data_IF_845073362944
#
_entry.id   IF_845073362944
#
_cell.length_a   1.000
_cell.length_b   1.000
_cell.length_c   1.000
_cell.angle_alpha   90.00
_cell.angle_beta   90.00
_cell.angle_gamma   90.00
#
_symmetry.space_group_name_H-M   'P 1'
#
loop_
_entity.id
_entity.type
_entity.pdbx_description
1 polymer ?
#
# COMPACT_ATOMS: atom_id res chain seq x y z
N UNK A 1 12.82 55.43 1.58
CA UNK A 1 12.34 55.69 2.31
C UNK A 1 11.18 57.18 2.18
N UNK A 2 10.31 56.56 1.78
CA UNK A 2 8.91 57.81 1.69
C UNK A 2 7.64 57.57 1.78
N UNK A 3 6.59 56.91 2.54
CA UNK A 3 5.02 57.02 2.79
C UNK A 3 4.58 56.48 2.05
N UNK A 4 4.09 55.30 2.83
CA UNK A 4 2.81 54.28 2.80
C UNK A 4 2.08 54.48 4.23
N UNK A 5 1.86 55.77 5.12
CA UNK A 5 1.30 55.18 5.95
C UNK A 5 -0.45 55.94 5.51
N UNK A 6 -0.95 55.08 5.64
CA UNK A 6 -2.38 55.33 5.93
C UNK A 6 -3.28 55.05 4.50
N UNK A 7 -4.08 53.84 4.41
CA UNK A 7 -5.17 54.00 3.63
C UNK A 7 -6.33 52.60 4.26
N UNK A 8 -6.88 52.61 4.95
CA UNK A 8 -7.75 51.27 5.21
C UNK A 8 -8.25 50.45 4.64
N UNK A 9 -8.45 49.16 4.31
CA UNK A 9 -9.44 47.92 4.44
C UNK A 9 -10.55 48.49 3.62
N UNK A 10 -10.35 48.09 2.07
CA UNK A 10 -10.98 48.05 1.39
C UNK A 10 -10.56 47.08 0.06
N UNK A 11 -11.27 45.79 -0.32
CA UNK A 11 -11.60 44.66 -1.11
C UNK A 11 -11.30 45.54 -2.95
N UNK A 12 -10.09 46.41 -3.15
CA UNK A 12 -9.61 46.71 -4.57
C UNK A 12 -8.88 45.97 -5.04
N UNK A 13 -9.12 44.89 -5.95
CA UNK A 13 -7.91 44.02 -6.43
C UNK A 13 -6.57 44.54 -6.95
N UNK A 14 -5.54 44.32 -6.27
CA UNK A 14 -4.21 45.06 -6.49
C UNK A 14 -3.27 44.63 -8.07
N UNK A 15 -4.12 45.60 -8.60
CA UNK A 15 -2.69 45.20 -10.11
C UNK A 15 -1.66 45.94 -9.55
N UNK A 16 -0.73 45.57 -8.87
CA UNK A 16 0.80 45.54 -8.43
C UNK A 16 2.00 44.49 -9.33
N UNK A 17 1.42 44.56 -10.32
CA UNK A 17 2.46 43.37 -10.94
C UNK A 17 3.75 44.14 -11.31
N UNK A 18 4.39 44.31 -10.73
CA UNK A 18 6.26 44.89 -10.82
C UNK A 18 6.62 45.59 -9.88
N UNK A 19 6.70 45.69 -8.96
CA UNK A 19 7.78 46.74 -8.09
C UNK A 19 8.17 45.81 -7.18
N UNK A 20 8.08 44.84 -6.52
CA UNK A 20 8.28 44.14 -6.26
C UNK A 20 9.48 42.62 -6.51
N UNK A 21 9.21 42.14 -7.23
CA UNK A 21 9.03 41.23 -7.84
C UNK A 21 8.80 39.23 -7.19
N UNK A 22 7.74 39.95 -6.14
CA UNK A 22 6.82 38.75 -5.89
C UNK A 22 5.47 38.96 -6.58
N UNK A 23 5.34 38.50 -7.55
CA UNK A 23 3.90 38.13 -8.40
C UNK A 23 3.94 36.74 -8.18
N UNK A 24 2.54 36.33 -7.76
CA UNK A 24 2.06 35.43 -6.79
C UNK A 24 1.20 34.46 -8.45
N UNK A 25 2.05 33.51 -8.30
CA UNK A 25 1.87 32.93 -9.56
C UNK A 25 0.29 32.68 -9.78
N UNK A 26 -0.16 32.52 -11.00
CA UNK A 26 -1.98 33.19 -10.81
C UNK A 26 -2.83 31.37 -10.97
N UNK A 27 -1.75 30.21 -11.23
CA UNK A 27 -2.17 28.76 -11.50
C UNK A 27 -1.65 28.42 -10.05
N UNK A 28 -0.45 28.71 -9.16
CA UNK A 28 -0.30 28.40 -7.81
C UNK A 28 0.26 26.72 -8.07
N UNK A 29 -0.73 26.06 -7.04
CA UNK A 29 -1.06 24.69 -6.73
C UNK A 29 -0.98 23.91 -7.62
N UNK A 30 -1.49 24.16 -8.93
CA UNK A 30 -2.19 23.48 -10.25
C UNK A 30 -1.28 23.05 -11.13
N UNK A 31 0.03 24.28 -11.11
CA UNK A 31 1.08 24.23 -11.60
C UNK A 31 2.02 23.42 -11.44
N UNK A 32 1.96 22.87 -10.36
CA UNK A 32 2.87 22.10 -9.37
C UNK A 32 3.82 22.80 -8.36
N UNK A 33 3.49 24.32 -8.50
CA UNK A 33 4.45 24.40 -7.23
C UNK A 33 3.72 24.41 -5.96
N UNK A 34 4.65 24.24 -5.24
CA UNK A 34 4.63 24.28 -3.50
C UNK A 34 4.68 25.21 -3.38
N UNK A 35 6.29 26.00 -3.38
CA UNK A 35 6.87 27.35 -2.78
C UNK A 35 6.13 28.51 -3.09
N UNK A 36 5.02 28.78 -2.77
CA UNK A 36 3.93 29.78 -3.04
C UNK A 36 4.23 31.05 -2.19
N UNK A 37 4.53 30.76 -0.86
CA UNK A 37 4.37 31.65 0.27
C UNK A 37 5.48 32.26 0.23
N UNK A 38 6.95 31.34 0.78
CA UNK A 38 7.91 31.75 1.33
C UNK A 38 8.22 31.47 2.60
N UNK A 39 6.71 30.78 3.18
CA UNK A 39 6.72 30.14 4.50
C UNK A 39 7.00 28.88 4.14
N UNK A 40 8.30 28.21 5.19
CA UNK A 40 8.21 26.66 5.42
C UNK A 40 7.16 26.08 5.14
N UNK A 41 6.68 26.16 6.31
CA UNK A 41 5.56 25.62 6.72
C UNK A 41 4.28 25.31 6.12
N UNK A 42 3.42 26.70 5.11
CA UNK A 42 3.14 26.84 4.56
C UNK A 42 3.69 26.21 2.63
N UNK A 43 4.19 26.26 2.39
CA UNK A 43 5.10 25.56 1.46
C UNK A 43 4.97 23.88 1.53
N UNK A 44 5.34 23.68 2.82
CA UNK A 44 5.51 22.36 3.11
C UNK A 44 3.97 21.68 3.23
N UNK A 45 2.95 22.19 3.12
CA UNK A 45 1.67 22.35 3.22
C UNK A 45 1.08 21.69 2.22
N UNK A 46 1.03 22.83 1.42
CA UNK A 46 0.95 22.81 -0.40
C UNK A 46 2.19 21.76 -1.55
N UNK A 47 3.21 21.43 -0.27
CA UNK A 47 4.05 19.84 -1.17
C UNK A 47 3.44 18.71 -0.86
N UNK A 48 2.70 18.93 0.71
CA UNK A 48 2.00 17.70 0.84
C UNK A 48 0.92 17.45 0.05
N UNK A 49 0.01 18.57 -0.46
CA UNK A 49 -0.95 18.60 -1.49
C UNK A 49 -0.84 18.22 -2.73
N UNK A 50 0.24 18.57 -3.39
CA UNK A 50 0.99 17.82 -4.43
C UNK A 50 1.03 16.09 -4.51
N UNK A 51 1.91 16.24 -3.08
CA UNK A 51 2.24 14.29 -3.04
C UNK A 51 1.17 13.62 -3.02
N UNK A 52 0.32 14.07 -2.21
CA UNK A 52 -1.02 13.11 -1.99
C UNK A 52 -2.02 13.14 -3.60
N UNK A 53 -2.39 14.58 -3.98
CA UNK A 53 -2.67 14.42 -5.48
C UNK A 53 -1.81 13.66 -6.48
N UNK A 54 -0.86 13.38 -6.62
CA UNK A 54 -0.01 12.60 -7.56
C UNK A 54 -0.13 11.01 -6.58
N UNK A 55 -0.01 10.76 -5.84
CA UNK A 55 -0.35 9.68 -5.30
C UNK A 55 -1.60 9.18 -5.48
N UNK A 56 -2.50 9.51 -5.45
CA UNK A 56 -4.27 9.22 -5.59
C UNK A 56 -4.27 9.20 -6.92
N UNK A 57 -3.68 10.13 -8.13
CA UNK A 57 -3.70 9.87 -9.97
C UNK A 57 -2.71 8.25 -9.89
N UNK A 58 -1.85 8.61 -9.32
CA UNK A 58 -1.30 7.16 -9.60
C UNK A 58 -2.28 5.50 -9.02
N UNK A 59 -2.79 5.51 -7.56
CA UNK A 59 -3.35 4.74 -7.50
C UNK A 59 -4.93 4.86 -8.36
N UNK A 60 -5.75 5.76 -8.64
CA UNK A 60 -6.65 6.00 -9.22
C UNK A 60 -5.81 5.13 -10.62
N UNK A 61 -4.87 5.24 -11.40
CA UNK A 61 -4.68 4.23 -12.76
C UNK A 61 -4.34 3.15 -12.75
N UNK A 62 -3.71 3.09 -11.10
CA UNK A 62 -3.80 1.62 -10.80
C UNK A 62 -4.96 0.59 -10.84
N UNK A 63 -6.09 1.39 -10.07
CA UNK A 63 -7.16 1.13 -10.47
C UNK A 63 -7.99 0.68 -11.66
N UNK A 64 -8.11 1.72 -12.46
CA UNK A 64 -8.26 1.18 -13.52
C UNK A 64 -7.75 0.59 -14.13
N UNK A 65 -6.50 0.46 -14.53
CA UNK A 65 -5.47 -0.65 -15.23
C UNK A 65 -6.00 -2.48 -15.06
N UNK A 66 -6.39 -2.31 -13.80
CA UNK A 66 -6.79 -3.70 -13.19
C UNK A 66 -8.18 -4.01 -13.28
N UNK A 67 -8.86 -2.95 -13.23
CA UNK A 67 -10.41 -2.87 -14.04
C UNK A 67 -10.66 -3.58 -15.62
N UNK A 68 -9.69 -2.54 -16.42
CA UNK A 68 -9.50 -2.85 -17.63
C UNK A 68 -8.92 -3.76 -18.00
N UNK A 69 -7.68 -4.76 -17.53
CA UNK A 69 -7.08 -5.94 -17.67
C UNK A 69 -8.49 -7.15 -17.21
N UNK A 70 -9.23 -6.83 -15.66
CA UNK A 70 -9.87 -7.78 -16.01
C UNK A 70 -11.31 -7.44 -17.11
N UNK A 71 -11.45 -6.78 -17.35
CA UNK A 71 -12.57 -6.27 -18.67
C UNK A 71 -12.06 -6.81 -20.00
N UNK A 72 -11.00 -6.94 -20.33
CA UNK A 72 -10.20 -7.33 -21.30
C UNK A 72 -10.10 -9.08 -20.99
N UNK A 73 -9.90 -9.59 -19.98
CA UNK A 73 -10.22 -10.84 -19.94
C UNK A 73 -11.49 -11.76 -20.21
N UNK A 74 -12.37 -10.61 -20.34
CA UNK A 74 -13.81 -10.88 -20.52
C UNK A 74 -14.30 -10.44 -21.98
N UNK A 75 -13.71 -9.72 -22.57
CA UNK A 75 -13.93 -9.98 -23.87
C UNK A 75 -14.67 -8.23 -24.00
N UNK A 76 -14.35 -7.51 -22.84
CA UNK A 76 -14.33 -5.89 -23.10
C UNK A 76 -13.98 -5.13 -23.71
N UNK A 77 -14.47 -4.02 -23.74
CA UNK A 77 -13.28 -2.88 -24.27
C UNK A 77 -12.69 -2.46 -23.16
N UNK A 78 -11.43 -1.58 -22.89
CA UNK A 78 -10.68 -0.87 -21.57
C UNK A 78 -11.93 0.52 -21.85
N UNK A 79 -12.05 0.69 -20.18
CA UNK A 79 -12.69 1.80 -19.74
C UNK A 79 -14.21 1.39 -19.53
N UNK A 80 -14.50 -0.10 -19.50
CA UNK A 80 -15.71 -0.42 -19.36
C UNK A 80 -15.90 -0.23 -17.74
N UNK A 81 -17.19 -0.13 -17.86
CA UNK A 81 -18.32 0.00 -16.09
C UNK A 81 -17.81 -1.29 -15.11
N UNK A 82 -17.44 -0.53 -14.06
CA UNK A 82 -17.45 -1.89 -12.87
C UNK A 82 -18.87 -2.76 -13.19
N UNK A 83 -19.89 -2.62 -13.34
CA UNK A 83 -21.53 -2.84 -13.52
C UNK A 83 -21.18 -3.97 -14.54
N UNK A 84 -20.63 -3.46 -15.68
CA UNK A 84 -20.18 -4.03 -17.25
C UNK A 84 -19.38 -5.61 -16.99
N UNK A 85 -18.49 -5.14 -16.07
CA UNK A 85 -17.69 -6.01 -15.85
C UNK A 85 -18.44 -7.19 -14.63
N UNK A 86 -18.88 -6.44 -13.60
CA UNK A 86 -19.51 -7.80 -13.07
C UNK A 86 -20.59 -8.38 -13.87
N UNK A 87 -21.23 -8.11 -14.66
CA UNK A 87 -22.20 -8.66 -15.04
C UNK A 87 -21.48 -9.47 -16.43
N UNK A 88 -20.34 -9.26 -17.06
CA UNK A 88 -19.50 -10.31 -17.30
C UNK A 88 -19.18 -11.82 -16.64
N UNK A 89 -18.47 -11.13 -15.54
CA UNK A 89 -17.83 -12.17 -14.37
C UNK A 89 -18.93 -13.43 -13.86
N UNK A 90 -20.69 -12.84 -13.88
CA UNK A 90 -21.37 -13.12 -13.00
C UNK A 90 -21.63 -14.25 -14.34
N UNK A 91 -22.16 -13.69 -15.94
CA UNK A 91 -22.41 -14.96 -16.90
C UNK A 91 -21.19 -15.80 -17.10
N UNK A 92 -19.98 -15.54 -16.97
CA UNK A 92 -19.17 -16.60 -17.36
C UNK A 92 -18.87 -17.44 -16.03
N UNK A 93 -19.41 -17.03 -14.66
CA UNK A 93 -19.14 -18.20 -13.41
C UNK A 93 -20.38 -18.84 -13.60
N UNK A 94 -21.61 -18.27 -13.84
CA UNK A 94 -23.38 -19.45 -13.88
C UNK A 94 -22.79 -19.96 -14.86
N UNK A 95 -22.20 -19.98 -16.51
CA UNK A 95 -21.90 -20.90 -17.38
C UNK A 95 -20.67 -21.98 -16.95
N UNK A 96 -19.96 -21.84 -16.10
CA UNK A 96 -18.75 -22.59 -15.56
C UNK A 96 -19.16 -23.04 -14.24
N UNK A 97 -19.95 -22.69 -13.12
CA UNK A 97 -19.97 -23.06 -11.77
C UNK A 97 -21.28 -23.65 -11.27
N UNK A 98 -21.66 -24.62 -10.06
CA UNK A 98 -22.80 -24.16 -9.27
C UNK A 98 -22.50 -23.60 -7.94
N UNK A 99 -23.38 -22.79 -7.82
CA UNK A 99 -23.14 -21.82 -6.39
C UNK A 99 -22.29 -20.10 -6.52
N UNK A 100 -21.75 -20.65 -7.42
CA UNK A 100 -20.60 -19.58 -8.12
C UNK A 100 -19.50 -19.47 -7.61
N UNK A 101 -18.39 -18.44 -6.80
CA UNK A 101 -17.57 -18.54 -6.95
C UNK A 101 -17.29 -18.04 -5.25
N UNK A 102 -16.01 -18.84 -4.36
CA UNK A 102 -16.11 -18.43 -2.91
C UNK A 102 -14.62 -17.66 -2.77
N UNK A 103 -14.67 -16.54 -2.61
CA UNK A 103 -13.23 -15.69 -2.33
C UNK A 103 -13.12 -15.73 -0.51
N UNK A 104 -11.59 -16.40 -0.62
CA UNK A 104 -11.75 -16.04 0.92
C UNK A 104 -10.09 -14.89 0.14
N UNK A 105 -9.73 -14.08 1.22
CA UNK A 105 -8.51 -12.97 1.36
C UNK A 105 -7.97 -12.79 2.62
N UNK A 106 -7.18 -12.57 2.52
CA UNK A 106 -6.32 -11.54 4.15
C UNK A 106 -6.38 -10.05 3.48
N UNK A 107 -6.58 -8.89 4.67
CA UNK A 107 -6.51 -7.77 4.04
C UNK A 107 -5.45 -7.49 3.38
N UNK A 108 -4.93 -6.43 2.65
CA UNK A 108 -3.95 -6.16 1.98
C UNK A 108 -2.67 -5.16 3.04
N UNK A 109 -1.60 -5.45 3.09
CA UNK A 109 -0.73 -4.98 4.15
C UNK A 109 -0.02 -3.83 3.39
N UNK A 110 -0.09 -2.59 4.17
CA UNK A 110 0.73 -1.28 3.85
C UNK A 110 1.37 -0.86 4.37
N UNK A 111 2.21 -0.40 3.59
CA UNK A 111 4.00 -0.29 4.68
C UNK A 111 3.96 1.35 4.19
N UNK A 112 4.16 2.32 5.31
CA UNK A 112 4.94 3.26 4.99
C UNK A 112 6.35 3.55 4.93
N UNK A 113 6.89 4.70 4.30
CA UNK A 113 8.37 4.53 4.25
C UNK A 113 8.89 5.64 5.91
N UNK A 114 9.07 5.46 6.90
CA UNK A 114 9.51 6.07 7.86
C UNK A 114 10.58 7.15 7.70
N UNK A 115 11.35 7.23 6.48
CA UNK A 115 12.37 7.75 6.16
C UNK A 115 11.88 9.22 5.69
N UNK A 116 10.04 9.06 4.62
CA UNK A 116 9.72 10.40 4.24
C UNK A 116 8.82 11.31 5.12
N UNK A 117 8.00 10.43 6.12
CA UNK A 117 7.81 10.65 7.81
C UNK A 117 8.91 11.89 7.97
N UNK A 118 10.31 11.50 8.42
CA UNK A 118 10.68 11.97 8.86
C UNK A 118 11.40 13.14 8.17
N UNK A 119 11.46 12.83 6.57
CA UNK A 119 12.17 14.31 5.80
C UNK A 119 11.10 15.11 6.14
N UNK A 120 9.85 14.59 5.99
CA UNK A 120 8.14 15.80 6.03
C UNK A 120 8.18 16.20 7.06
N UNK A 121 8.43 15.65 8.62
CA UNK A 121 8.97 16.11 10.27
C UNK A 121 9.76 17.58 10.48
N UNK A 122 10.97 17.19 9.42
CA UNK A 122 12.17 18.02 9.61
C UNK A 122 12.38 19.63 8.69
N UNK A 123 11.24 18.52 6.99
CA UNK A 123 10.91 20.20 6.24
C UNK A 123 9.69 21.50 6.95
N UNK A 124 9.22 20.74 7.94
CA UNK A 124 7.87 21.36 8.69
C UNK A 124 8.65 22.26 9.83
N UNK A 125 9.38 21.37 10.86
CA UNK A 125 9.85 22.12 11.86
C UNK A 125 11.44 21.89 11.68
N UNK A 126 12.05 23.31 11.62
CA UNK A 126 12.82 24.03 11.53
C UNK A 126 14.08 23.72 12.89
N UNK A 127 13.23 23.09 13.94
CA UNK A 127 14.20 23.27 15.35
C UNK A 127 14.42 21.27 15.48
N UNK A 128 13.57 20.41 14.66
CA UNK A 128 13.84 18.89 14.54
C UNK A 128 15.57 18.42 14.07
N UNK A 129 16.20 17.78 14.91
CA UNK A 129 17.08 17.34 14.44
C UNK A 129 16.89 16.27 13.51
N UNK A 130 16.93 16.20 12.38
CA UNK A 130 16.56 14.89 11.43
C UNK A 130 17.40 13.42 11.84
N UNK A 131 18.55 13.57 12.75
CA UNK A 131 18.69 12.64 13.01
C UNK A 131 18.22 11.85 14.71
N UNK A 132 17.11 12.70 15.13
CA UNK A 132 17.03 11.94 16.48
C UNK A 132 15.82 11.71 16.17
N UNK A 133 14.58 11.44 15.17
CA UNK A 133 13.24 11.27 14.29
C UNK A 133 13.11 9.73 14.58
N UNK A 134 13.03 9.15 15.81
CA UNK A 134 12.51 7.83 16.21
C UNK A 134 10.99 7.76 15.75
N UNK A 135 10.50 6.91 14.59
CA UNK A 135 9.43 6.29 14.31
C UNK A 135 9.16 5.01 15.09
N UNK A 136 8.06 5.49 15.66
CA UNK A 136 7.62 4.02 16.66
C UNK A 136 6.98 3.40 15.37
N UNK A 137 6.72 1.89 15.86
CA UNK A 137 5.95 0.84 15.02
C UNK A 137 5.79 0.18 16.08
N UNK A 138 4.52 0.35 15.88
CA UNK A 138 2.93 -0.91 16.84
C UNK A 138 2.84 -1.87 15.22
N UNK A 139 3.71 -2.82 15.19
CA UNK A 139 3.66 -4.13 14.24
C UNK A 139 5.02 -4.75 13.92
N UNK A 140 5.25 -5.00 12.65
CA UNK A 140 6.49 -6.08 11.99
C UNK A 140 7.54 -4.77 12.01
N UNK A 141 9.06 -4.66 12.00
CA UNK A 141 9.64 -3.84 11.26
C UNK A 141 10.73 -4.54 10.60
N UNK A 142 10.90 -4.28 8.98
CA UNK A 142 12.08 -4.43 8.42
C UNK A 142 13.19 -3.62 9.28
N UNK A 143 14.41 -4.61 9.49
CA UNK A 143 15.35 -4.39 10.06
C UNK A 143 17.04 -4.62 9.75
N UNK A 144 17.93 -3.66 9.42
CA UNK A 144 19.17 -4.06 8.67
C UNK A 144 19.55 -4.75 9.75
N UNK A 145 21.00 -5.34 9.53
CA UNK A 145 21.33 -6.43 10.01
C UNK A 145 22.44 -5.60 11.62
N UNK A 146 22.16 -4.46 11.49
CA UNK A 146 22.57 -3.73 12.92
C UNK A 146 21.66 -4.00 13.76
N UNK A 147 20.54 -3.91 13.98
CA UNK A 147 19.11 -3.75 14.62
C UNK A 147 18.77 -5.10 14.62
N UNK A 148 19.12 -6.27 14.57
CA UNK A 148 19.40 -7.81 14.62
C UNK A 148 19.22 -7.89 16.31
N UNK A 149 20.30 -7.46 16.69
CA UNK A 149 20.88 -7.98 18.10
C UNK A 149 19.96 -7.15 18.98
N UNK A 150 19.35 -5.91 19.00
CA UNK A 150 18.34 -5.00 19.30
C UNK A 150 16.97 -5.67 19.83
N UNK A 151 16.54 -6.01 18.74
CA UNK A 151 15.35 -6.97 18.31
C UNK A 151 15.17 -8.39 18.83
N UNK A 152 16.36 -8.61 18.89
CA UNK A 152 16.32 -10.42 19.48
C UNK A 152 15.88 -10.25 21.40
N UNK A 153 16.51 -9.16 21.38
CA UNK A 153 16.92 -8.64 22.98
C UNK A 153 15.12 -8.26 23.62
N UNK A 154 14.97 -7.37 22.68
CA UNK A 154 13.41 -6.80 23.10
C UNK A 154 11.91 -7.61 22.81
N UNK A 155 12.42 -8.59 21.51
CA UNK A 155 11.24 -8.94 20.22
C UNK A 155 11.56 -10.49 20.14
N UNK A 156 10.84 -10.51 18.98
CA UNK A 156 10.77 -12.01 17.99
C UNK A 156 11.65 -11.37 17.18
N UNK A 157 12.67 -12.15 16.82
CA UNK A 157 13.20 -11.98 15.27
C UNK A 157 12.53 -12.91 14.48
N UNK A 158 11.86 -12.49 13.58
CA UNK A 158 11.30 -13.13 12.45
C UNK A 158 12.28 -13.39 11.03
N UNK A 159 13.30 -14.30 10.49
CA UNK A 159 13.74 -13.90 8.76
C UNK A 159 12.85 -14.54 8.00
N UNK A 160 12.59 -14.06 6.73
CA UNK A 160 11.87 -14.07 5.65
C UNK A 160 12.73 -13.70 4.15
N UNK A 161 13.42 -15.01 3.82
CA UNK A 161 14.02 -15.12 2.71
C UNK A 161 13.22 -15.56 1.33
N UNK A 162 13.66 -15.24 0.65
CA UNK A 162 13.03 -15.36 -1.04
C UNK A 162 13.80 -16.42 -1.93
N UNK A 163 13.24 -17.54 -2.31
CA UNK A 163 13.42 -18.52 -3.45
C UNK A 163 14.66 -18.01 -4.50
N UNK A 164 15.65 -18.38 -5.53
CA UNK A 164 15.92 -19.86 -5.07
C UNK A 164 16.75 -20.60 -4.36
N UNK A 165 16.81 -21.60 -3.13
CA UNK A 165 18.12 -21.40 -2.78
C UNK A 165 18.16 -22.05 -0.94
N UNK A 166 17.13 -21.01 -0.38
CA UNK A 166 16.72 -21.26 0.92
C UNK A 166 17.07 -22.61 1.34
N UNK A 167 17.48 -23.21 2.39
CA UNK A 167 17.53 -24.38 3.18
C UNK A 167 16.31 -23.58 4.44
N UNK A 168 14.79 -23.71 4.21
CA UNK A 168 14.23 -23.37 5.41
C UNK A 168 14.31 -24.61 6.08
N UNK A 169 14.43 -23.80 7.99
CA UNK A 169 13.71 -25.10 8.78
C UNK A 169 12.70 -24.06 9.46
N UNK A 170 11.22 -23.63 8.39
CA UNK A 170 10.73 -22.85 9.37
C UNK A 170 9.21 -23.05 8.28
N UNK A 171 8.55 -22.39 8.20
CA UNK A 171 7.27 -22.05 7.37
C UNK A 171 7.44 -21.47 5.92
N UNK A 172 7.06 -22.42 5.37
CA UNK A 172 7.02 -22.25 3.51
C UNK A 172 5.85 -21.98 2.85
N UNK A 173 5.97 -20.47 2.27
CA UNK A 173 4.70 -20.40 1.53
C UNK A 173 4.92 -20.88 0.10
N UNK A 174 4.74 -21.91 0.01
CA UNK A 174 5.46 -22.16 -1.92
C UNK A 174 5.12 -24.23 -2.06
N UNK A 175 6.02 -23.93 -2.97
CA UNK A 175 6.46 -25.87 -3.21
C UNK A 175 7.33 -25.92 -2.24
N UNK A 176 7.95 -27.01 -1.22
CA UNK A 176 9.15 -27.73 -1.15
C UNK A 176 9.57 -28.58 -1.78
N UNK A 177 11.16 -28.66 -2.32
CA UNK A 177 11.72 -29.65 -2.88
C UNK A 177 12.71 -30.21 -1.88
N UNK A 178 11.63 -31.77 -1.66
CA UNK A 178 12.19 -32.75 -0.30
C UNK A 178 13.77 -33.69 -1.27
N UNK A 179 15.00 -33.42 -0.27
CA UNK A 179 15.72 -33.98 -0.82
C UNK A 179 15.92 -35.46 -0.07
N UNK A 180 14.97 -35.31 0.92
CA UNK A 180 15.02 -36.83 2.00
C UNK A 180 13.23 -36.79 1.87
N UNK A 181 13.24 -38.11 2.53
CA UNK A 181 11.97 -38.92 2.77
C UNK A 181 11.13 -38.11 3.94
N UNK A 182 9.93 -37.19 3.95
CA UNK A 182 9.75 -36.21 5.09
C UNK A 182 7.79 -36.32 4.85
N UNK A 183 7.49 -36.26 6.22
CA UNK A 183 6.09 -35.92 5.94
C UNK A 183 5.40 -34.81 5.58
N UNK A 184 4.75 -34.94 4.32
CA UNK A 184 4.16 -33.73 3.38
C UNK A 184 2.74 -33.64 4.13
N UNK A 185 2.48 -32.26 4.69
CA UNK A 185 0.50 -31.80 4.98
C UNK A 185 -0.05 -31.41 3.64
N UNK A 186 0.50 -31.46 2.73
CA UNK A 186 0.21 -31.16 1.10
C UNK A 186 -0.11 -32.08 -0.20
N UNK A 187 -0.40 -31.64 -1.52
CA UNK A 187 -0.45 -32.29 -2.38
C UNK A 187 1.56 -32.57 -2.32
N UNK A 188 1.53 -34.13 -2.76
CA UNK A 188 2.92 -34.61 -3.10
C UNK A 188 2.75 -35.30 -4.15
N UNK A 189 3.65 -34.53 -4.65
CA UNK A 189 4.25 -34.56 -6.63
C UNK A 189 5.61 -35.55 -6.46
N UNK A 190 5.20 -37.00 -6.25
CA UNK A 190 6.55 -38.14 -6.12
C UNK A 190 6.29 -39.53 -5.67
N UNK A 191 6.94 -40.04 -5.18
CA UNK A 191 6.83 -41.25 -4.74
C UNK A 191 6.47 -41.33 -2.59
N UNK A 192 5.60 -41.78 -2.49
CA UNK A 192 4.54 -41.43 -1.46
C UNK A 192 5.23 -43.04 -0.27
N UNK A 193 5.86 -43.12 0.41
CA UNK A 193 5.63 -44.19 1.59
C UNK A 193 4.79 -44.44 2.08
N UNK A 194 3.70 -44.99 1.58
CA UNK A 194 2.07 -45.08 2.39
C UNK A 194 0.95 -44.86 1.24
N UNK A 195 -0.05 -44.56 1.87
CA UNK A 195 -1.56 -44.67 0.94
C UNK A 195 -1.31 -43.23 0.14
N UNK A 196 -1.52 -43.32 -1.04
CA UNK A 196 -1.90 -41.99 -1.90
C UNK A 196 -3.10 -42.24 -2.58
N UNK A 197 -3.77 -40.85 -2.09
CA UNK A 197 -5.13 -40.39 -2.11
C UNK A 197 -5.18 -40.34 -3.90
N UNK A 198 -3.92 -40.24 -4.46
CA UNK A 198 -4.44 -40.08 -6.41
C UNK A 198 -2.90 -40.25 -6.53
N UNK A 199 -2.60 -41.81 -7.37
CA UNK A 199 -1.55 -42.02 -8.39
C UNK A 199 -1.54 -41.54 -10.13
N UNK A 200 -0.68 -40.67 -10.26
CA UNK A 200 -0.49 -40.62 -11.66
C UNK A 200 -0.34 -41.74 -12.88
N UNK A 201 -0.38 -41.11 -14.21
CA UNK A 201 -0.44 -41.98 -15.08
C UNK A 201 0.98 -43.17 -14.79
N UNK A 202 2.12 -42.33 -14.48
CA UNK A 202 3.57 -42.88 -14.21
C UNK A 202 3.58 -43.54 -12.61
N UNK A 203 2.15 -43.57 -12.03
CA UNK A 203 3.09 -44.75 -10.95
C UNK A 203 3.01 -43.84 -9.83
N UNK A 204 3.39 -42.30 -9.75
CA UNK A 204 3.95 -41.45 -8.76
C UNK A 204 2.64 -40.91 -8.22
N UNK A 205 2.68 -40.50 -6.91
CA UNK A 205 1.82 -39.98 -5.74
C UNK A 205 1.33 -38.39 -6.40
N UNK A 206 0.36 -38.23 -6.55
CA UNK A 206 -0.03 -36.60 -7.06
C UNK A 206 -1.41 -35.95 -5.94
N UNK A 207 -1.34 -36.71 -5.15
CA UNK A 207 -2.49 -36.40 -4.40
C UNK A 207 -2.06 -36.74 -2.54
N UNK A 208 -2.72 -36.75 -1.61
CA UNK A 208 -2.07 -36.43 -0.27
C UNK A 208 -1.66 -37.77 0.02
N UNK A 209 -0.70 -38.20 0.68
CA UNK A 209 0.01 -39.17 1.34
C UNK A 209 0.07 -39.53 3.13
N UNK A 210 -0.04 -40.48 3.37
CA UNK A 210 -0.31 -40.78 4.45
C UNK A 210 1.04 -40.92 5.23
N UNK A 211 2.09 -40.98 4.41
CA UNK A 211 3.52 -41.31 5.04
C UNK A 211 4.66 -40.25 4.52
N UNK A 212 5.61 -40.37 4.19
CA UNK A 212 7.28 -39.92 3.81
C UNK A 212 6.74 -40.04 1.97
N UNK A 213 6.76 -38.19 1.70
CA UNK A 213 6.82 -37.59 0.58
C UNK A 213 8.40 -37.75 -0.09
N UNK A 214 8.86 -38.53 -1.18
CA UNK A 214 10.12 -38.08 -1.95
C UNK A 214 9.83 -37.51 -3.14
N UNK A 215 9.95 -35.96 -3.40
CA UNK A 215 9.80 -35.54 -4.30
C UNK A 215 9.30 -33.98 -4.22
N UNK A 216 8.64 -33.39 -4.96
CA UNK A 216 8.20 -31.89 -4.81
C UNK A 216 6.80 -31.92 -3.56
N UNK A 217 6.67 -31.87 -2.56
CA UNK A 217 5.31 -31.55 -1.81
C UNK A 217 4.90 -29.39 -1.93
N UNK A 218 3.84 -29.74 -2.45
CA UNK A 218 2.91 -28.71 -3.00
C UNK A 218 2.41 -28.08 -1.20
N UNK A 219 3.01 -27.35 -0.14
CA UNK A 219 2.50 -27.08 0.98
C UNK A 219 1.02 -26.33 0.89
N UNK A 220 0.28 -26.61 1.42
CA UNK A 220 -1.12 -25.41 1.83
C UNK A 220 -0.46 -24.78 2.94
N UNK A 221 -0.99 -23.17 2.18
CA UNK A 221 -0.13 -21.95 2.51
C UNK A 221 0.08 -21.92 4.14
N UNK A 222 1.73 -22.08 4.97
CA UNK A 222 1.93 -22.12 6.32
C UNK A 222 2.58 -23.35 6.52
N UNK A 223 2.53 -24.32 5.72
CA UNK A 223 3.29 -25.47 6.25
C UNK A 223 4.77 -25.25 6.37
N UNK A 224 5.40 -26.41 7.34
CA UNK A 224 6.63 -26.47 7.88
C UNK A 224 7.51 -27.38 7.08
N UNK A 225 8.79 -27.11 6.33
CA UNK A 225 9.58 -27.86 5.62
C UNK A 225 10.92 -27.51 6.18
N UNK A 226 10.89 -28.98 6.41
CA UNK A 226 12.78 -29.15 6.18
C UNK A 226 13.64 -29.49 4.96
N UNK A 227 13.59 -28.37 3.61
CA UNK A 227 14.07 -28.33 2.75
C UNK A 227 14.66 -26.84 2.34
N UNK A 228 14.62 -26.92 0.76
CA UNK A 228 14.52 -25.91 -0.34
C UNK A 228 12.83 -25.58 -0.68
N UNK A 229 12.65 -24.29 0.21
CA UNK A 229 11.75 -23.75 0.17
C UNK A 229 11.62 -23.02 -1.89
N UNK A 230 10.59 -23.22 -3.07
CA UNK A 230 10.58 -22.65 -4.15
C UNK A 230 9.29 -21.35 -3.43
N UNK A 231 9.45 -20.35 -2.71
CA UNK A 231 8.61 -19.29 -1.73
C UNK A 231 9.04 -18.46 -1.24
N UNK A 232 8.73 -17.92 -0.22
CA UNK A 232 9.08 -17.21 0.86
C UNK A 232 8.98 -18.06 1.82
N UNK A 233 10.42 -18.07 2.69
CA UNK A 233 10.45 -18.82 3.93
C UNK A 233 10.81 -17.84 4.88
N UNK A 234 10.00 -17.98 6.09
CA UNK A 234 9.64 -17.24 7.42
C UNK A 234 9.86 -18.54 8.72
N UNK A 235 11.38 -18.10 9.05
CA UNK A 235 12.15 -18.71 10.25
C UNK A 235 12.31 -17.81 11.40
N UNK A 236 12.58 -18.35 12.73
CA UNK A 236 12.99 -18.34 13.87
C UNK A 236 14.08 -18.57 13.76
N UNK A 237 15.32 -17.84 13.87
CA UNK A 237 16.71 -17.69 14.54
C UNK A 237 17.00 -18.53 15.22
N UNK A 238 18.13 -19.52 15.92
CA UNK A 238 18.27 -19.73 17.49
C UNK A 238 19.36 -18.93 17.88
N UNK A 239 19.78 -17.95 16.91
CA UNK A 239 20.92 -16.66 17.35
C UNK A 239 20.13 -15.38 17.03
N UNK A 240 20.87 -14.34 17.57
CA UNK A 240 20.30 -13.12 17.70
C UNK A 240 20.54 -11.93 15.83
N UNK A 241 20.78 -12.83 15.00
CA UNK A 241 20.90 -12.38 13.62
C UNK A 241 20.55 -13.77 12.48
N UNK A 242 19.85 -12.90 11.66
CA UNK A 242 19.64 -13.92 10.01
C UNK A 242 20.65 -14.22 9.25
N UNK A 243 20.94 -15.02 8.24
CA UNK A 243 21.26 -15.33 7.73
C UNK A 243 21.70 -14.14 6.43
N UNK A 244 22.66 -13.89 5.88
CA UNK A 244 23.19 -12.90 4.61
C UNK A 244 22.14 -12.93 3.86
N UNK A 245 21.60 -11.75 2.93
CA UNK A 245 21.07 -12.38 2.15
C UNK A 245 19.36 -12.20 2.14
N UNK A 246 18.83 -12.84 3.47
CA UNK A 246 17.45 -12.57 4.28
C UNK A 246 17.41 -11.85 4.51
N UNK A 247 15.74 -10.90 4.38
CA UNK A 247 14.69 -9.98 5.05
C UNK A 247 14.96 -10.33 6.64
N UNK A 248 15.51 -9.54 7.62
CA UNK A 248 15.20 -10.03 8.92
C UNK A 248 13.70 -8.91 9.59
N UNK A 249 12.18 -9.85 9.62
CA UNK A 249 11.64 -9.27 11.05
C UNK A 249 11.56 -8.81 12.52
N UNK A 250 10.99 -7.71 12.65
CA UNK A 250 11.38 -7.77 13.98
C UNK A 250 9.60 -7.41 14.59
N UNK A 251 9.14 -8.57 15.00
CA UNK A 251 7.76 -8.23 15.73
C UNK A 251 7.94 -7.67 16.95
N UNK A 252 7.76 -6.49 17.21
CA UNK A 252 7.74 -5.67 18.54
C UNK A 252 6.83 -6.78 19.58
N UNK A 253 7.25 -7.43 20.24
CA UNK A 253 6.19 -7.75 21.74
C UNK A 253 5.33 -6.88 22.39
N UNK A 254 3.93 -6.52 22.42
CA UNK A 254 2.89 -5.44 23.01
C UNK A 254 3.17 -4.72 24.21
N UNK A 255 3.63 -3.59 23.57
CA UNK A 255 3.95 -2.40 24.62
C UNK A 255 5.68 -2.05 24.54
N UNK A 256 6.58 -3.23 23.29
CA UNK A 256 8.13 -2.30 23.06
C UNK A 256 7.91 -1.45 22.60
N UNK A 257 8.66 -0.45 22.60
CA UNK A 257 8.83 0.66 21.19
C UNK A 257 10.27 0.36 20.78
N UNK A 258 10.09 -0.46 19.62
CA UNK A 258 11.45 -0.54 18.44
C UNK A 258 11.74 0.49 17.45
N UNK A 259 13.05 0.94 17.59
CA UNK A 259 13.26 1.97 16.72
C UNK A 259 13.51 1.52 15.75
N UNK A 260 12.80 1.99 14.57
CA UNK A 260 12.69 1.21 13.25
C UNK A 260 13.02 2.13 12.39
N UNK A 261 14.03 1.47 11.59
CA UNK A 261 14.85 2.58 10.36
C UNK A 261 14.67 2.29 9.06
N UNK A 262 13.68 0.91 8.77
CA UNK A 262 13.44 0.56 7.49
C UNK A 262 12.32 1.17 7.68
N UNK A 263 11.17 -0.23 7.05
CA UNK A 263 10.14 -0.31 7.09
C UNK A 263 8.80 -0.71 8.13
N UNK A 264 7.97 0.00 8.47
CA UNK A 264 6.89 -0.53 9.13
C UNK A 264 6.00 -1.30 8.73
N UNK A 265 5.68 -2.60 9.34
CA UNK A 265 4.11 -3.23 8.46
C UNK A 265 3.49 -3.15 10.22
N UNK A 266 2.70 -2.00 10.13
CA UNK A 266 1.62 -1.67 11.07
C UNK A 266 1.54 -0.62 11.59
N UNK A 267 1.03 0.19 12.32
CA UNK A 267 1.28 1.83 12.81
C UNK A 267 2.16 2.32 12.52
N UNK A 268 2.52 2.98 11.99
CA UNK A 268 3.57 3.98 12.42
C UNK A 268 3.24 5.55 13.19
N UNK A 269 4.26 5.63 14.65
CA UNK A 269 2.98 6.91 15.29
C UNK A 269 4.42 7.87 14.53
N UNK A 270 4.16 9.24 14.00
CA UNK A 270 4.67 9.95 13.62
C UNK A 270 5.27 10.73 15.10
N UNK A 271 7.06 11.43 14.30
CA UNK A 271 7.39 11.74 15.27
C UNK A 271 6.28 13.12 16.29
N UNK A 272 6.53 13.61 17.20
CA UNK A 272 5.56 14.67 18.16
C UNK A 272 6.34 16.23 17.30
N UNK A 273 5.27 16.25 16.32
CA UNK A 273 5.79 17.25 15.61
C UNK A 273 4.97 18.35 16.18
N UNK A 274 5.03 19.85 15.84
CA UNK A 274 3.90 21.05 16.16
C UNK A 274 2.11 20.70 15.48
N UNK A 275 1.27 20.47 15.70
CA UNK A 275 -0.21 20.85 15.71
C UNK A 275 -0.42 20.77 14.16
N UNK A 276 0.29 21.76 13.58
CA UNK A 276 0.29 22.51 12.21
C UNK A 276 1.07 21.44 11.39
N UNK A 277 2.07 20.65 11.70
CA UNK A 277 2.95 20.04 10.86
C UNK A 277 2.42 18.44 10.78
N UNK A 278 1.40 18.09 11.91
CA UNK A 278 0.91 16.91 11.89
C UNK A 278 0.53 16.21 10.61
N UNK A 279 -0.52 16.80 9.94
CA UNK A 279 -1.27 16.64 9.05
C UNK A 279 -0.35 16.77 7.81
N UNK A 280 0.81 17.26 7.60
CA UNK A 280 1.18 17.73 6.15
C UNK A 280 2.20 16.34 6.46
N UNK A 281 2.87 15.69 7.57
CA UNK A 281 3.65 14.63 7.72
C UNK A 281 3.00 13.51 7.80
N UNK A 282 2.03 13.33 8.23
CA UNK A 282 0.70 12.45 8.14
C UNK A 282 0.57 11.83 6.16
N UNK A 283 0.22 13.14 5.98
CA UNK A 283 0.05 13.10 4.71
C UNK A 283 1.19 12.80 3.13
N UNK A 284 2.28 13.09 3.70
CA UNK A 284 3.49 12.41 2.81
C UNK A 284 4.10 11.08 3.34
N UNK A 285 3.66 10.87 4.52
CA UNK A 285 3.73 9.37 4.87
C UNK A 285 2.55 8.47 3.81
N UNK A 286 1.77 9.22 4.20
CA UNK A 286 0.70 7.99 3.62
C UNK A 286 0.58 8.31 1.89
N UNK A 287 0.75 9.11 1.54
CA UNK A 287 1.28 9.50 -0.13
C UNK A 287 2.14 8.45 -0.75
N UNK A 288 3.82 7.80 0.04
CA UNK A 288 4.46 7.25 0.05
C UNK A 288 3.99 5.67 0.55
N UNK A 289 2.78 5.57 0.75
CA UNK A 289 2.21 4.13 1.08
C UNK A 289 2.59 2.97 -0.29
N UNK A 290 3.43 1.93 -0.07
CA UNK A 290 3.43 0.54 -0.48
C UNK A 290 2.31 -0.54 -0.06
N UNK A 291 1.44 -0.82 -0.34
CA UNK A 291 1.22 -1.83 -0.36
C UNK A 291 1.09 -3.00 -1.14
N UNK A 292 1.42 -4.07 -0.39
CA UNK A 292 1.85 -6.02 -0.74
C UNK A 292 0.33 -6.17 -1.13
N UNK A 293 0.48 -6.63 -2.58
CA UNK A 293 -0.65 -7.88 -2.80
C UNK A 293 -1.35 -8.74 -1.60
N UNK A 294 -2.26 -8.89 -1.52
CA UNK A 294 -2.71 -10.05 -0.69
C UNK A 294 -2.64 -10.96 -1.51
N UNK A 295 -3.05 -12.48 -0.58
CA UNK A 295 -2.99 -13.87 -1.11
C UNK A 295 -4.57 -13.92 -1.52
N UNK A 296 -4.98 -14.25 -2.75
CA UNK A 296 -6.67 -14.11 -2.84
C UNK A 296 -6.58 -15.78 -2.92
N UNK A 297 -7.49 -16.35 -2.19
CA UNK A 297 -7.89 -17.74 -2.46
C UNK A 297 -9.58 -17.72 -3.58
N UNK A 298 -9.50 -17.92 -4.44
CA UNK A 298 -10.67 -18.48 -4.92
C UNK A 298 -11.06 -20.06 -5.19
N UNK A 299 -12.25 -20.30 -4.79
CA UNK A 299 -12.99 -21.41 -4.75
C UNK A 299 -14.13 -21.91 -5.79
N UNK A 300 -14.48 -22.83 -6.50
CA UNK A 300 -16.04 -23.24 -6.90
C UNK A 300 -16.01 -24.63 -7.01
N UNK A 301 -17.24 -24.73 -7.65
CA UNK A 301 -17.79 -26.18 -7.77
C UNK A 301 -18.07 -26.28 -9.00
N UNK A 302 -17.98 -27.43 -10.08
CA UNK A 302 -18.05 -27.52 -11.34
C UNK A 302 -19.41 -27.57 -11.43
N UNK A 303 -20.10 -26.72 -12.54
CA UNK A 303 -21.33 -27.01 -13.33
C UNK A 303 -21.15 -28.87 -14.08
N UNK A 304 -22.51 -29.30 -13.78
CA UNK A 304 -22.91 -30.60 -14.77
C UNK A 304 -22.00 -30.33 -15.99
N UNK A 305 -22.30 -29.70 -16.85
CA UNK A 305 -21.77 -29.16 -18.20
C UNK A 305 -20.30 -29.22 -18.53
N UNK A 306 -19.61 -29.21 -17.18
CA UNK A 306 -18.09 -28.77 -17.23
C UNK A 306 -17.55 -29.84 -16.66
N UNK A 307 -18.16 -30.91 -15.98
CA UNK A 307 -17.56 -31.87 -15.50
C UNK A 307 -16.70 -32.88 -16.21
N UNK A 308 -17.53 -33.11 -17.55
CA UNK A 308 -16.20 -34.13 -18.57
C UNK A 308 -15.95 -33.22 -19.53
N UNK A 309 -15.95 -32.06 -19.25
CA UNK A 309 -15.00 -31.38 -20.66
C UNK A 309 -14.03 -30.56 -19.85
N UNK A 310 -12.79 -31.32 -20.51
CA UNK A 310 -11.59 -30.88 -19.75
C UNK A 310 -10.78 -29.60 -20.52
N UNK A 311 -11.53 -29.11 -21.73
CA UNK A 311 -10.92 -28.51 -22.37
C UNK A 311 -11.41 -27.10 -21.38
N UNK A 312 -12.61 -26.79 -21.31
CA UNK A 312 -13.36 -25.80 -20.80
C UNK A 312 -12.89 -25.77 -19.31
N UNK A 313 -12.58 -26.86 -18.64
CA UNK A 313 -11.95 -26.74 -17.21
C UNK A 313 -10.75 -26.43 -17.14
N UNK A 314 -9.67 -26.32 -18.14
CA UNK A 314 -8.66 -25.99 -18.42
C UNK A 314 -8.79 -24.80 -18.62
N UNK A 315 -9.58 -23.77 -19.70
CA UNK A 315 -9.89 -22.48 -19.93
C UNK A 315 -10.15 -21.62 -18.62
N UNK A 316 -11.23 -22.61 -18.35
CA UNK A 316 -11.60 -21.73 -16.66
C UNK A 316 -10.74 -21.37 -15.77
N UNK A 317 -9.64 -22.41 -15.29
CA UNK A 317 -8.36 -22.02 -14.45
C UNK A 317 -7.81 -21.42 -14.71
N UNK A 318 -7.66 -21.35 -16.27
CA UNK A 318 -6.21 -20.13 -16.64
C UNK A 318 -6.83 -18.74 -16.48
N UNK A 319 -8.32 -18.63 -16.81
CA UNK A 319 -8.81 -17.50 -16.56
C UNK A 319 -9.03 -17.20 -14.63
N UNK A 320 -9.32 -17.91 -14.20
CA UNK A 320 -9.45 -18.11 -12.06
C UNK A 320 -7.42 -17.84 -12.30
N UNK A 321 -6.89 -18.35 -12.56
CA UNK A 321 -5.42 -17.61 -12.18
C UNK A 321 -5.34 -16.09 -12.37
N UNK A 322 -5.57 -15.48 -13.52
CA UNK A 322 -5.31 -14.46 -14.22
C UNK A 322 -5.94 -13.65 -13.31
N UNK A 323 -7.82 -13.99 -13.16
CA UNK A 323 -8.42 -13.17 -12.37
C UNK A 323 -7.75 -12.86 -11.08
N UNK A 324 -7.13 -14.17 -10.25
CA UNK A 324 -6.66 -14.03 -8.75
C UNK A 324 -5.69 -13.06 -8.49
N UNK A 325 -4.40 -12.80 -9.70
CA UNK A 325 -3.23 -11.68 -9.70
C UNK A 325 -4.18 -10.74 -9.66
N UNK A 326 -5.13 -10.52 -10.25
CA UNK A 326 -5.71 -9.00 -10.99
C UNK A 326 -6.56 -8.45 -9.65
N UNK A 327 -7.35 -9.55 -8.97
CA UNK A 327 -8.09 -8.82 -7.67
C UNK A 327 -6.91 -8.55 -6.58
N UNK A 328 -6.08 -9.11 -6.50
CA UNK A 328 -4.84 -9.38 -5.69
C UNK A 328 -4.46 -7.45 -5.81
N UNK A 329 -4.04 -7.55 -6.98
CA UNK A 329 -3.61 -5.87 -7.31
C UNK A 329 -4.74 -5.46 -6.58
N UNK A 330 -6.01 -5.09 -7.31
CA UNK A 330 -7.03 -4.46 -7.23
C UNK A 330 -7.52 -3.95 -5.54
N UNK A 331 -7.16 -4.85 -4.58
CA UNK A 331 -7.40 -5.07 -3.12
C UNK A 331 -6.29 -4.53 -2.49
N UNK A 332 -4.90 -4.34 -2.99
CA UNK A 332 -3.81 -3.25 -2.77
C UNK A 332 -3.92 -1.99 -3.01
N UNK A 333 -4.40 -1.76 -3.95
CA UNK A 333 -4.76 -0.52 -4.96
C UNK A 333 -5.92 -0.04 -3.82
N UNK A 334 -7.25 -0.54 -3.97
CA UNK A 334 -7.97 -0.13 -2.76
C UNK A 334 -7.74 0.25 -1.14
N UNK A 335 -6.83 -0.37 -0.73
CA UNK A 335 -6.78 0.05 0.66
C UNK A 335 -5.33 1.06 0.62
N UNK A 336 -4.69 1.49 -0.75
CA UNK A 336 -4.09 2.85 -0.66
C UNK A 336 -5.40 3.76 -0.71
N UNK A 337 -5.64 3.52 -1.66
CA UNK A 337 -6.57 5.06 -1.91
C UNK A 337 -8.04 5.19 -1.09
N UNK A 338 -8.05 4.29 0.23
CA UNK A 338 -8.47 4.79 1.30
C UNK A 338 -7.91 5.38 2.65
N UNK A 339 -6.53 5.12 2.20
CA UNK A 339 -5.68 5.90 3.00
C UNK A 339 -5.46 6.86 2.45
N UNK A 340 -5.32 7.37 1.29
CA UNK A 340 -5.14 8.60 0.47
C UNK A 340 -6.36 9.41 0.32
N UNK A 341 -7.95 9.12 0.45
CA UNK A 341 -9.05 9.69 0.82
C UNK A 341 -9.10 10.08 2.43
N UNK A 342 -8.95 9.38 3.29
CA UNK A 342 -8.92 9.98 4.65
C UNK A 342 -7.88 10.92 4.69
N UNK A 343 -6.89 11.05 4.15
CA UNK A 343 -5.50 11.59 4.31
C UNK A 343 -5.96 13.08 3.63
N UNK A 344 -6.57 12.96 2.39
CA UNK A 344 -7.38 14.08 1.62
C UNK A 344 -8.18 15.36 2.59
N UNK A 345 -9.13 14.20 3.56
CA UNK A 345 -9.96 14.83 4.37
C UNK A 345 -9.12 15.69 5.41
N UNK A 346 -8.29 15.24 6.12
CA UNK A 346 -7.49 15.58 7.12
C UNK A 346 -6.74 16.58 6.53
N UNK A 347 -5.82 16.51 5.26
CA UNK A 347 -5.71 18.05 4.74
C UNK A 347 -6.36 18.99 4.51
N UNK A 348 -7.98 18.76 3.94
CA UNK A 348 -8.66 19.84 3.60
C UNK A 348 -9.37 20.35 5.28
N UNK A 349 -9.25 19.80 6.07
CA UNK A 349 -9.62 20.23 7.64
C UNK A 349 -8.46 21.16 8.24
N UNK A 350 -7.08 20.48 8.05
CA UNK A 350 -6.08 21.44 8.25
C UNK A 350 -5.30 22.76 7.77
N UNK A 351 -5.95 22.56 6.03
CA UNK A 351 -5.72 23.70 4.86
C UNK A 351 -6.68 25.29 5.87
N UNK A 352 -7.73 24.94 6.69
CA UNK A 352 -8.05 26.41 6.91
C UNK A 352 -7.38 26.31 8.18
N UNK A 353 -7.13 25.99 9.31
CA UNK A 353 -6.53 26.09 10.25
C UNK A 353 -5.40 26.56 9.89
N UNK A 354 -4.34 25.72 9.80
CA UNK A 354 -2.54 26.20 9.17
C UNK A 354 -2.31 27.73 8.37
N UNK A 355 -3.41 27.86 7.54
CA UNK A 355 -3.89 29.40 6.77
C UNK A 355 -4.02 30.81 7.91
N UNK A 356 -4.77 30.36 8.60
CA UNK A 356 -5.12 31.28 9.31
C UNK A 356 -4.85 31.52 10.64
N UNK A 357 -3.81 30.57 11.37
CA UNK A 357 -2.96 30.68 12.11
C UNK A 357 -1.38 31.07 11.23
N UNK A 358 -0.67 30.51 10.34
CA UNK A 358 0.06 31.36 9.80
C UNK A 358 -0.01 32.73 9.29
N UNK A 359 -1.29 33.56 8.26
CA UNK A 359 -1.82 34.78 8.38
C UNK A 359 -1.33 35.74 9.30
N UNK A 360 -1.73 34.67 10.95
CA UNK A 360 -1.66 35.56 12.00
C UNK A 360 -0.37 36.21 12.64
N UNK A 361 0.47 34.69 12.77
CA UNK A 361 1.81 35.21 13.37
C UNK A 361 3.05 35.85 12.17
N UNK A 362 2.62 35.74 10.47
CA UNK A 362 3.20 36.39 9.26
C UNK A 362 2.70 37.99 9.77
N UNK A 363 1.29 38.40 10.09
CA UNK A 363 0.64 39.77 10.67
C UNK A 363 1.88 40.25 11.73
N UNK A 364 2.14 39.07 13.12
CA UNK A 364 2.90 39.67 14.25
C UNK A 364 4.11 39.97 13.88
N UNK A 365 4.75 39.40 13.14
CA UNK A 365 6.11 39.26 12.66
C UNK A 365 6.95 40.41 11.73
N UNK A 366 5.56 41.58 11.35
CA UNK A 366 5.86 42.34 10.59
C UNK A 366 6.62 42.38 9.19
N UNK A 367 7.16 41.11 8.81
CA UNK A 367 7.87 41.02 7.89
C UNK A 367 7.05 41.20 6.22
N UNK A 368 7.15 42.17 5.45
CA UNK A 368 5.90 42.66 4.58
C UNK A 368 6.17 41.27 3.41
N UNK A 369 7.43 40.55 3.28
CA UNK A 369 7.49 39.72 2.44
C UNK A 369 6.85 38.51 2.76
N UNK A 370 6.83 37.65 3.97
CA UNK A 370 6.16 36.65 4.34
C UNK A 370 4.72 37.04 4.41
N UNK A 371 4.20 38.55 4.76
CA UNK A 371 2.35 39.06 4.43
C UNK A 371 2.09 38.70 2.94
N UNK A 372 2.85 39.57 1.83
CA UNK A 372 2.26 38.96 0.83
C UNK A 372 2.31 37.55 0.34
N UNK A 373 3.75 36.62 0.71
CA UNK A 373 3.67 35.53 0.71
C UNK A 373 2.08 34.78 1.11
N UNK A 374 1.38 35.00 2.35
CA UNK A 374 0.74 34.65 2.79
C UNK A 374 -0.70 34.85 2.41
N UNK A 375 -0.58 35.97 1.94
CA UNK A 375 -1.86 36.80 0.71
C UNK A 375 -1.99 35.58 -0.44
N UNK A 376 -1.20 35.85 -0.90
CA UNK A 376 -0.68 34.37 -2.01
C UNK A 376 -0.94 32.79 -1.72
N UNK A 377 -0.88 32.86 -0.49
CA UNK A 377 -0.84 31.16 0.26
C UNK A 377 -2.77 31.04 0.17
N UNK A 378 -3.47 32.54 0.84
CA UNK A 378 -4.47 32.24 1.08
C UNK A 378 -5.70 32.24 -0.18
N UNK A 379 -5.23 33.03 -1.18
CA UNK A 379 -5.93 32.86 -3.01
C UNK A 379 -5.87 31.30 -3.25
N UNK A 380 -5.05 30.56 -3.07
CA UNK A 380 -4.36 29.71 -3.70
C UNK A 380 -5.53 28.49 -2.86
N UNK A 381 -5.65 28.48 -1.42
CA UNK A 381 -6.16 27.36 -0.77
C UNK A 381 -7.69 27.16 -1.09
N UNK A 382 -8.18 27.96 -1.68
CA UNK A 382 -9.19 27.13 -2.42
C UNK A 382 -9.40 26.16 -3.65
N UNK A 383 -7.96 26.62 -4.53
CA UNK A 383 -7.65 25.75 -5.07
C UNK A 383 -7.55 24.33 -4.72
N UNK A 384 -6.31 24.69 -3.58
CA UNK A 384 -6.26 23.13 -2.80
C UNK A 384 -7.45 22.31 -2.15
N UNK A 385 -8.60 22.96 -1.46
CA UNK A 385 -10.06 22.41 -1.49
C UNK A 385 -10.36 21.46 -2.28
N UNK A 386 -10.55 22.22 -3.61
CA UNK A 386 -11.30 21.99 -5.24
C UNK A 386 -10.13 20.35 -5.19
N UNK A 387 -8.89 20.30 -5.42
CA UNK A 387 -7.68 19.55 -5.93
C UNK A 387 -8.31 18.35 -4.50
N UNK A 388 -8.32 18.65 -3.55
CA UNK A 388 -8.51 17.15 -2.03
C UNK A 388 -9.82 16.75 -2.85
N UNK A 389 -11.02 17.52 -2.75
CA UNK A 389 -12.34 17.23 -3.22
C UNK A 389 -11.94 16.21 -4.09
N UNK A 390 -11.51 17.13 -5.63
CA UNK A 390 -11.73 15.51 -6.61
C UNK A 390 -10.45 14.76 -6.31
N UNK A 391 -9.37 14.48 -5.66
CA UNK A 391 -8.83 13.38 -5.18
C UNK A 391 -10.14 12.63 -4.66
N UNK A 392 -11.02 12.52 -3.89
CA UNK A 392 -11.85 12.02 -3.35
C UNK A 392 -12.75 11.65 -4.64
N UNK A 393 -13.05 12.27 -5.54
CA UNK A 393 -14.04 12.17 -6.18
C UNK A 393 -14.30 10.67 -6.99
N UNK A 394 -12.40 11.08 -7.20
CA UNK A 394 -12.01 10.13 -8.53
C UNK A 394 -11.01 9.11 -7.69
N UNK A 395 -11.01 8.89 -6.78
CA UNK A 395 -10.70 7.82 -5.91
C UNK A 395 -12.39 7.07 -5.48
N UNK A 396 -13.00 7.43 -5.18
CA UNK A 396 -14.74 7.07 -4.52
C UNK A 396 -14.99 6.10 -5.93
N UNK A 397 -14.99 6.72 -7.14
CA UNK A 397 -15.69 6.14 -8.51
C UNK A 397 -14.64 5.04 -8.62
N UNK A 398 -13.36 5.25 -8.82
CA UNK A 398 -12.53 4.06 -9.68
C UNK A 398 -12.73 2.99 -7.79
N UNK A 399 -12.89 3.08 -6.57
CA UNK A 399 -13.14 2.49 -5.73
C UNK A 399 -14.73 1.72 -5.68
N UNK A 400 -15.52 2.64 -6.33
CA UNK A 400 -16.48 1.84 -6.64
C UNK A 400 -16.99 0.68 -7.56
N UNK A 401 -16.14 1.06 -8.31
CA UNK A 401 -15.68 0.35 -10.01
C UNK A 401 -15.02 -1.33 -9.02
N UNK A 402 -14.14 -1.09 -8.43
CA UNK A 402 -13.67 -2.46 -7.73
C UNK A 402 -14.71 -2.78 -6.86
N UNK A 403 -15.29 -2.54 -5.98
CA UNK A 403 -16.39 -2.87 -5.21
C UNK A 403 -17.25 -3.72 -5.92
N UNK A 404 -17.64 -3.41 -7.68
CA UNK A 404 -18.80 -4.17 -8.47
C UNK A 404 -17.80 -4.74 -8.24
N UNK A 405 -16.95 -5.75 -9.15
CA UNK A 405 -15.75 -6.72 -9.35
C UNK A 405 -15.96 -7.64 -8.05
N UNK A 406 -15.78 -6.75 -7.08
CA UNK A 406 -15.91 -7.98 -5.65
C UNK A 406 -16.83 -8.47 -5.29
N UNK A 407 -17.96 -7.91 -5.34
CA UNK A 407 -19.31 -8.37 -5.53
C UNK A 407 -19.62 -9.80 -5.85
N UNK A 408 -18.99 -9.37 -7.03
CA UNK A 408 -19.26 -10.42 -8.69
C UNK A 408 -18.41 -12.09 -8.03
N UNK A 409 -17.31 -11.88 -7.64
CA UNK A 409 -16.56 -13.02 -7.47
C UNK A 409 -17.18 -13.72 -5.79
N UNK A 410 -17.97 -13.25 -5.19
CA UNK A 410 -18.52 -13.67 -3.95
C UNK A 410 -18.19 -12.39 -2.36
N UNK A 411 -18.20 -11.11 -2.54
CA UNK A 411 -17.85 -10.22 -1.71
C UNK A 411 -19.63 -10.33 -0.93
#
# INVERSE_FOLDING_TARGET
>A
MSVCAGLGVFAGSCQYDSFCGFVCPEKGILQGFSTISGVSSIDAFFGAVIDVSAAAARTDAALRGELDAIGVGLGLEPGSSGGMIRAKIEERVEASTVGGLYLRYQPAVCTTSVEVAAVAAAECDIDLDAGEVAVTCEGACDIDASAQADCAADGSLTCVGIAPGLQCAGTCTGSCELSLPATCDGVCRGQCVGECSVVDTQGSCAGACDGDCTGTCELKAGGTCDGACQGECAYAPPGASCEADVQARCEAMAGADVECRGGCEGRATAPTVAAECEATVEAKAKASVDCVPPEVVITWQWSATLVDDLEGQAEFRAWIGALRGRLAGLLAAEAQARALVETAGSLATAAEGAVKDGIEEVRESGDLKSAIGAGCALAVLRDVVVILERVGDDLADSVGGAAEVLIAVGG
#
